data_IF_939755694721
#
_entry.id   IF_939755694721
#
_cell.length_a   1.000
_cell.length_b   1.000
_cell.length_c   1.000
_cell.angle_alpha   90.00
_cell.angle_beta   90.00
_cell.angle_gamma   90.00
#
_symmetry.space_group_name_H-M   'P 1'
#
loop_
_entity.id
_entity.type
_entity.pdbx_description
1 polymer ?
#
# COMPACT_ATOMS: atom_id res chain seq x y z
N UNK A 1 -15.44 32.22 -38.94
CA UNK A 1 -16.58 31.54 -39.30
C UNK A 1 -16.37 30.21 -40.13
N UNK A 2 -16.42 29.19 -38.91
CA UNK A 2 -16.32 28.00 -39.33
C UNK A 2 -16.56 27.39 -38.33
N UNK A 3 -17.68 27.58 -36.91
CA UNK A 3 -17.54 26.58 -36.26
C UNK A 3 -19.28 26.48 -36.01
N UNK A 4 -20.18 26.59 -36.66
CA UNK A 4 -21.77 26.30 -36.94
C UNK A 4 -22.22 25.14 -37.95
N UNK A 5 -21.19 24.71 -38.90
CA UNK A 5 -21.54 23.57 -39.55
C UNK A 5 -21.89 22.04 -39.21
N UNK A 6 -21.09 21.90 -38.32
CA UNK A 6 -21.11 20.23 -37.59
C UNK A 6 -21.96 19.60 -36.63
N UNK A 7 -23.22 20.68 -36.58
CA UNK A 7 -23.54 20.14 -35.18
C UNK A 7 -25.48 19.41 -36.17
N UNK A 8 -25.40 19.82 -37.25
CA UNK A 8 -26.90 19.67 -37.95
C UNK A 8 -27.14 18.05 -38.50
N UNK A 9 -25.71 17.40 -38.47
CA UNK A 9 -25.50 16.30 -39.37
C UNK A 9 -25.70 14.85 -38.21
N UNK A 10 -25.65 14.95 -37.05
CA UNK A 10 -26.00 13.80 -36.35
C UNK A 10 -27.46 13.82 -36.45
N UNK A 11 -28.31 14.79 -36.14
CA UNK A 11 -30.08 14.47 -35.87
C UNK A 11 -30.80 14.22 -36.54
N UNK A 12 -30.05 13.91 -38.35
CA UNK A 12 -31.17 13.01 -39.41
C UNK A 12 -30.64 11.82 -39.79
N UNK A 13 -29.67 11.17 -38.89
CA UNK A 13 -29.83 9.48 -39.22
C UNK A 13 -30.45 8.75 -37.67
N UNK A 14 -31.11 9.70 -36.81
CA UNK A 14 -31.91 8.96 -36.25
C UNK A 14 -33.40 8.29 -36.48
N UNK A 15 -34.12 8.97 -37.45
CA UNK A 15 -35.52 9.01 -37.74
C UNK A 15 -35.65 8.49 -38.64
N UNK A 16 -35.17 7.41 -39.21
CA UNK A 16 -35.63 6.20 -40.37
C UNK A 16 -35.57 5.03 -40.28
N UNK A 17 -35.98 4.71 -39.18
CA UNK A 17 -36.23 3.26 -38.81
C UNK A 17 -37.16 2.92 -37.59
N UNK A 18 -38.27 3.22 -38.29
CA UNK A 18 -39.92 3.12 -37.60
C UNK A 18 -40.76 3.34 -38.75
N UNK A 19 -41.16 2.34 -39.53
CA UNK A 19 -42.61 2.43 -40.05
C UNK A 19 -42.28 1.13 -41.35
N UNK A 20 -42.56 0.22 -40.93
CA UNK A 20 -43.24 -1.05 -41.82
C UNK A 20 -43.78 -1.74 -40.73
N UNK A 21 -44.77 -1.60 -40.12
CA UNK A 21 -45.78 -2.66 -39.73
C UNK A 21 -47.24 -2.47 -41.11
N UNK A 22 -47.63 -3.41 -42.26
CA UNK A 22 -48.78 -3.62 -42.40
C UNK A 22 -49.06 -5.08 -42.25
N UNK A 23 -49.63 -5.59 -42.08
CA UNK A 23 -50.48 -6.50 -42.36
C UNK A 23 -50.82 -7.63 -43.54
N UNK A 24 -50.76 -8.72 -42.58
CA UNK A 24 -51.48 -10.21 -43.46
C UNK A 24 -52.28 -10.83 -42.64
N UNK A 25 -53.83 -10.69 -43.20
CA UNK A 25 -55.27 -11.64 -42.28
C UNK A 25 -54.90 -12.75 -42.86
N UNK A 26 -55.18 -14.15 -42.53
CA UNK A 26 -55.36 -15.39 -43.45
C UNK A 26 -56.05 -16.44 -42.13
N UNK A 27 -57.21 -16.49 -42.24
CA UNK A 27 -58.06 -17.08 -41.94
C UNK A 27 -57.48 -18.61 -40.72
N UNK A 28 -58.61 -18.61 -39.56
CA UNK A 28 -58.55 -20.09 -38.51
C UNK A 28 -58.93 -21.32 -39.36
N UNK A 29 -58.12 -22.00 -39.22
CA UNK A 29 -58.69 -23.52 -38.96
C UNK A 29 -58.49 -24.14 -37.04
N UNK A 30 -59.99 -24.45 -36.62
CA UNK A 30 -59.93 -24.85 -35.01
C UNK A 30 -59.41 -26.06 -34.98
N UNK A 31 -58.04 -26.50 -34.52
CA UNK A 31 -58.04 -27.89 -34.25
C UNK A 31 -57.24 -27.53 -32.13
N UNK A 32 -58.13 -28.19 -31.55
CA UNK A 32 -57.69 -28.48 -30.05
C UNK A 32 -56.34 -28.82 -29.48
N UNK A 33 -55.36 -27.46 -29.61
CA UNK A 33 -54.14 -28.04 -28.92
C UNK A 33 -54.03 -27.74 -27.78
N UNK A 34 -53.41 -29.05 -27.05
CA UNK A 34 -52.82 -28.87 -25.85
C UNK A 34 -51.93 -28.70 -25.44
N UNK A 35 -51.85 -27.51 -24.63
CA UNK A 35 -50.84 -26.58 -24.22
C UNK A 35 -50.39 -27.27 -23.31
N UNK A 36 -49.59 -28.15 -23.32
CA UNK A 36 -48.33 -28.53 -22.51
C UNK A 36 -47.39 -26.98 -22.05
N UNK A 37 -47.36 -27.19 -20.99
CA UNK A 37 -46.72 -26.11 -19.98
C UNK A 37 -45.17 -26.46 -20.07
N UNK A 38 -44.55 -26.37 -21.23
CA UNK A 38 -43.33 -26.40 -20.81
C UNK A 38 -42.98 -25.00 -19.96
N UNK A 39 -42.87 -25.62 -18.41
CA UNK A 39 -42.62 -24.69 -17.74
C UNK A 39 -40.39 -24.87 -17.96
N UNK A 40 -39.97 -24.20 -18.72
CA UNK A 40 -38.86 -24.21 -19.30
C UNK A 40 -38.18 -23.89 -17.56
N UNK A 41 -37.67 -25.10 -16.50
CA UNK A 41 -37.28 -24.49 -15.77
C UNK A 41 -35.63 -24.31 -15.65
N UNK A 42 -35.46 -23.45 -16.12
CA UNK A 42 -33.69 -22.95 -16.53
C UNK A 42 -33.53 -23.27 -14.72
N UNK A 43 -33.09 -24.96 -14.51
CA UNK A 43 -31.68 -25.48 -13.78
C UNK A 43 -30.69 -24.44 -13.69
N UNK A 44 -30.38 -23.68 -12.90
CA UNK A 44 -29.68 -23.37 -12.11
C UNK A 44 -28.47 -24.61 -11.54
N UNK A 45 -27.76 -24.88 -12.77
CA UNK A 45 -26.71 -25.87 -12.53
C UNK A 45 -25.67 -25.04 -11.73
N UNK A 46 -26.04 -25.49 -10.07
CA UNK A 46 -24.88 -25.45 -9.26
C UNK A 46 -23.47 -26.21 -9.73
N UNK A 47 -22.63 -25.28 -10.02
CA UNK A 47 -20.68 -25.64 -10.32
C UNK A 47 -21.24 -27.01 -9.03
N UNK A 48 -21.12 -28.44 -9.72
CA UNK A 48 -20.83 -29.49 -8.87
C UNK A 48 -19.88 -29.67 -8.67
N UNK A 49 -18.87 -28.73 -9.05
CA UNK A 49 -16.70 -28.40 -8.50
C UNK A 49 -16.64 -27.59 -7.82
N UNK A 50 -16.18 -27.78 -6.86
CA UNK A 50 -15.90 -26.64 -5.76
C UNK A 50 -15.08 -26.07 -5.86
N UNK A 51 -14.44 -24.96 -5.86
CA UNK A 51 -13.12 -24.30 -6.35
C UNK A 51 -12.02 -24.68 -5.74
N UNK A 52 -11.88 -25.17 -4.77
CA UNK A 52 -10.63 -26.47 -4.06
C UNK A 52 -10.00 -26.49 -5.42
N UNK A 53 -8.98 -26.03 -5.89
CA UNK A 53 -7.86 -26.88 -6.66
C UNK A 53 -6.90 -25.49 -6.85
N UNK A 54 -5.60 -25.45 -7.96
CA UNK A 54 -4.97 -24.61 -8.56
C UNK A 54 -5.04 -23.66 -9.25
N UNK A 55 -5.13 -22.45 -9.45
CA UNK A 55 -5.85 -21.23 -10.22
C UNK A 55 -4.60 -20.75 -10.81
N UNK A 56 -4.53 -20.07 -12.12
CA UNK A 56 -3.14 -19.33 -12.66
C UNK A 56 -3.93 -18.82 -13.28
N UNK A 57 -3.05 -17.19 -13.73
CA UNK A 57 -3.71 -16.50 -14.53
C UNK A 57 -2.67 -15.22 -14.54
N UNK A 58 -2.32 -14.09 -15.64
CA UNK A 58 -1.79 -12.96 -15.41
C UNK A 58 -2.17 -11.74 -15.40
N UNK A 59 -1.74 -11.38 -14.27
CA UNK A 59 -2.20 -9.64 -13.83
C UNK A 59 -1.35 -8.69 -14.66
N UNK A 60 -2.07 -7.96 -15.25
CA UNK A 60 -1.02 -6.50 -16.05
C UNK A 60 -1.03 -5.68 -15.64
N UNK A 61 -0.08 -5.27 -14.66
CA UNK A 61 0.41 -4.28 -13.90
C UNK A 61 1.21 -3.50 -14.21
N UNK A 62 0.98 -2.39 -14.77
CA UNK A 62 2.32 -2.42 -15.73
C UNK A 62 3.37 -3.01 -16.53
N UNK A 63 3.32 -4.44 -16.10
CA UNK A 63 4.43 -5.64 -16.98
C UNK A 63 3.13 -6.87 -16.64
N UNK A 64 3.42 -7.96 -16.86
CA UNK A 64 3.17 -9.11 -16.65
C UNK A 64 3.01 -9.50 -16.04
N UNK A 65 2.50 -10.23 -14.93
CA UNK A 65 2.49 -10.65 -13.69
C UNK A 65 2.03 -12.07 -13.46
N UNK A 66 2.41 -13.61 -13.68
CA UNK A 66 2.32 -14.58 -13.95
C UNK A 66 1.74 -14.43 -12.17
N UNK A 67 0.59 -15.10 -11.89
CA UNK A 67 0.08 -15.52 -10.67
C UNK A 67 -0.51 -16.59 -10.49
N UNK A 68 -0.52 -17.33 -9.36
CA UNK A 68 -0.66 -18.33 -8.92
C UNK A 68 -1.80 -18.87 -7.56
N UNK A 69 -3.16 -19.12 -7.59
CA UNK A 69 -3.66 -19.42 -6.51
C UNK A 69 -3.73 -20.72 -6.10
N UNK A 70 -3.48 -20.91 -4.98
CA UNK A 70 -3.96 -22.61 -4.60
C UNK A 70 -4.76 -22.60 -3.44
N UNK A 71 -6.34 -22.95 -3.57
CA UNK A 71 -7.33 -22.87 -3.10
C UNK A 71 -7.63 -24.49 -2.36
N UNK A 72 -7.72 -24.46 -0.60
CA UNK A 72 -7.78 -26.08 -0.23
C UNK A 72 -9.35 -25.80 0.47
N UNK A 73 -9.76 -26.71 0.82
CA UNK A 73 -11.05 -26.77 1.89
C UNK A 73 -10.06 -26.66 3.02
N UNK A 74 -10.98 -25.93 4.18
CA UNK A 74 -10.79 -26.18 5.56
C UNK A 74 -11.32 -26.65 5.88
N UNK A 75 -10.55 -26.95 7.41
CA UNK A 75 -11.35 -27.67 8.29
C UNK A 75 -12.76 -27.79 9.33
N UNK A 76 -13.01 -26.17 9.13
CA UNK A 76 -14.48 -26.03 8.66
C UNK A 76 -15.35 -25.69 7.94
N UNK A 77 -15.33 -26.64 6.56
CA UNK A 77 -15.81 -26.52 5.40
C UNK A 77 -15.94 -25.65 4.79
N UNK A 78 -15.28 -24.59 5.29
CA UNK A 78 -14.92 -23.34 4.15
C UNK A 78 -13.73 -23.54 3.15
N UNK A 79 -13.37 -22.70 3.30
CA UNK A 79 -12.26 -22.51 1.77
C UNK A 79 -10.88 -21.72 2.90
N UNK A 80 -9.77 -21.92 2.16
CA UNK A 80 -8.29 -21.31 2.96
C UNK A 80 -7.42 -21.37 1.13
N UNK A 81 -6.72 -20.07 1.18
CA UNK A 81 -5.68 -20.21 -0.30
C UNK A 81 -4.57 -19.47 0.44
N UNK A 82 -3.74 -19.40 -0.68
CA UNK A 82 -2.42 -19.12 -0.68
C UNK A 82 -2.22 -18.58 -2.18
N UNK A 83 -2.03 -17.56 -2.01
CA UNK A 83 -1.77 -16.52 -3.08
C UNK A 83 -0.31 -16.28 -4.04
N UNK A 84 0.46 -16.69 -4.78
CA UNK A 84 1.89 -16.56 -5.53
C UNK A 84 1.99 -15.61 -6.40
N UNK A 85 2.55 -14.30 -6.74
CA UNK A 85 3.16 -13.77 -7.85
C UNK A 85 4.23 -14.14 -8.06
N UNK A 86 4.70 -15.21 -9.15
CA UNK A 86 5.72 -15.96 -9.29
C UNK A 86 6.55 -15.22 -9.99
N UNK A 87 6.21 -14.11 -11.31
CA UNK A 87 7.47 -13.16 -11.60
C UNK A 87 8.03 -12.35 -10.60
N UNK A 88 7.71 -12.34 -9.39
CA UNK A 88 7.92 -11.65 -8.11
C UNK A 88 8.99 -12.67 -7.02
N UNK A 89 8.62 -13.51 -7.18
CA UNK A 89 9.58 -14.46 -6.02
C UNK A 89 8.32 -15.60 -6.07
N UNK A 90 8.95 -16.75 -5.02
CA UNK A 90 8.46 -17.85 -4.86
C UNK A 90 7.45 -18.28 -3.26
N UNK A 91 7.66 -16.52 -2.86
CA UNK A 91 6.79 -16.33 -1.75
C UNK A 91 5.32 -16.54 -1.85
N UNK A 92 4.70 -17.02 -0.81
CA UNK A 92 3.10 -17.62 -1.00
C UNK A 92 2.64 -16.27 -0.01
N UNK A 93 1.93 -15.79 -0.61
CA UNK A 93 1.03 -14.42 0.36
C UNK A 93 -0.83 -15.26 0.51
N UNK A 94 -1.00 -15.53 1.99
CA UNK A 94 -1.96 -16.22 2.87
C UNK A 94 -2.95 -15.48 2.36
N UNK A 95 -3.95 -16.03 1.47
CA UNK A 95 -5.27 -14.80 1.63
C UNK A 95 -5.90 -15.12 2.96
N UNK A 96 -6.48 -13.89 3.56
CA UNK A 96 -6.63 -13.58 4.82
C UNK A 96 -8.02 -13.88 5.08
N UNK A 97 -8.83 -14.17 3.63
CA UNK A 97 -10.45 -14.66 3.62
C UNK A 97 -10.53 -14.95 2.06
N UNK A 98 -11.40 -16.08 2.23
CA UNK A 98 -11.98 -16.80 0.67
C UNK A 98 -13.49 -17.25 0.66
N UNK A 99 -14.06 -16.46 -0.06
CA UNK A 99 -16.03 -16.76 0.03
C UNK A 99 -16.34 -17.76 -1.46
N UNK A 100 -16.79 -18.10 -1.60
CA UNK A 100 -17.64 -18.95 -2.98
C UNK A 100 -19.11 -18.68 -2.31
N UNK A 101 -20.11 -17.71 -3.06
CA UNK A 101 -21.45 -16.87 -2.73
C UNK A 101 -22.31 -17.64 -4.28
N UNK A 102 -22.96 -18.76 -4.27
CA UNK A 102 -23.12 -19.33 -5.76
C UNK A 102 -21.98 -19.19 -6.52
N UNK A 103 -22.37 -18.57 -7.75
CA UNK A 103 -20.71 -18.45 -8.77
C UNK A 103 -19.77 -17.23 -8.49
N UNK A 104 -19.69 -16.59 -7.18
CA UNK A 104 -19.26 -15.33 -6.78
C UNK A 104 -17.74 -15.61 -5.86
N UNK A 105 -17.17 -16.02 -6.62
CA UNK A 105 -15.51 -15.81 -5.61
C UNK A 105 -15.11 -14.41 -4.97
N UNK A 106 -14.97 -14.22 -3.43
CA UNK A 106 -14.14 -13.38 -3.21
C UNK A 106 -13.15 -13.92 -2.16
N UNK A 107 -11.97 -13.10 -2.39
CA UNK A 107 -10.67 -13.07 -1.86
C UNK A 107 -9.59 -11.77 -1.10
N UNK A 108 -9.50 -11.62 0.16
CA UNK A 108 -9.01 -10.49 0.79
C UNK A 108 -7.39 -11.14 1.05
N UNK A 109 -6.66 -10.06 0.22
CA UNK A 109 -5.24 -10.30 1.24
C UNK A 109 -4.84 -8.91 1.66
N UNK A 110 -4.57 -9.27 3.13
CA UNK A 110 -4.91 -7.46 4.19
C UNK A 110 -3.28 -7.29 4.05
N UNK A 111 -2.19 -8.32 4.29
CA UNK A 111 -1.23 -8.41 3.83
C UNK A 111 -0.37 -7.72 3.03
N UNK A 112 -1.15 -7.56 1.94
CA UNK A 112 -0.48 -6.27 0.54
C UNK A 112 -1.40 -5.51 0.31
N UNK A 113 -2.69 -5.43 1.21
CA UNK A 113 -3.79 -4.29 0.90
C UNK A 113 -4.72 -4.93 -0.82
N UNK A 114 -4.54 -6.04 -0.59
CA UNK A 114 -4.97 -6.79 -1.82
C UNK A 114 -6.64 -7.54 -2.10
N UNK A 115 -7.38 -7.52 -3.28
CA UNK A 115 -8.72 -8.10 -2.93
C UNK A 115 -8.90 -8.28 -4.20
N UNK A 116 -9.74 -9.49 -4.25
CA UNK A 116 -10.00 -10.45 -5.82
C UNK A 116 -11.38 -10.73 -5.76
N UNK A 117 -12.19 -10.00 -6.38
CA UNK A 117 -13.73 -10.08 -6.90
C UNK A 117 -14.11 -11.26 -8.22
N UNK A 118 -14.49 -12.08 -8.71
CA UNK A 118 -14.87 -13.05 -10.31
C UNK A 118 -15.67 -14.13 -9.73
N UNK A 119 -16.44 -14.16 -11.20
CA UNK A 119 -17.38 -15.53 -11.41
C UNK A 119 -16.16 -16.66 -11.69
N UNK A 120 -17.33 -17.65 -10.96
CA UNK A 120 -17.00 -18.86 -11.87
C UNK A 120 -17.62 -19.26 -12.51
N UNK A 121 -17.50 -19.63 -13.81
CA UNK A 121 -18.11 -20.12 -15.03
C UNK A 121 -18.09 -21.16 -15.09
N UNK A 122 -20.00 -21.49 -15.56
CA UNK A 122 -20.43 -22.88 -15.37
C UNK A 122 -19.67 -23.96 -15.56
N UNK A 123 -18.69 -24.16 -16.12
CA UNK A 123 -18.13 -25.24 -16.45
C UNK A 123 -17.05 -25.28 -15.12
N UNK A 124 -17.12 -24.77 -14.12
CA UNK A 124 -15.94 -24.67 -13.67
C UNK A 124 -14.13 -24.47 -13.65
N UNK A 125 -14.01 -24.21 -14.91
CA UNK A 125 -12.90 -23.86 -15.81
C UNK A 125 -12.12 -22.77 -15.74
N UNK A 126 -12.79 -21.56 -15.03
CA UNK A 126 -12.22 -20.01 -14.83
C UNK A 126 -12.92 -19.33 -14.06
N UNK A 127 -12.16 -18.86 -13.85
CA UNK A 127 -12.90 -17.35 -12.57
C UNK A 127 -12.45 -16.03 -13.18
N UNK A 128 -13.08 -15.68 -13.83
CA UNK A 128 -13.54 -13.95 -14.15
C UNK A 128 -14.01 -13.12 -13.25
N UNK A 129 -13.24 -11.95 -13.18
CA UNK A 129 -12.33 -11.39 -11.91
C UNK A 129 -11.89 -10.06 -12.14
N UNK A 130 -11.87 -9.31 -10.92
CA UNK A 130 -11.05 -8.02 -10.97
C UNK A 130 -10.30 -8.26 -9.64
N UNK A 131 -8.77 -8.17 -9.81
CA UNK A 131 -8.05 -7.66 -8.65
C UNK A 131 -7.70 -6.03 -8.72
N UNK A 132 -8.06 -5.52 -7.17
CA UNK A 132 -7.85 -4.48 -6.63
C UNK A 132 -6.64 -4.44 -5.80
N UNK A 133 -5.28 -3.66 -5.91
CA UNK A 133 -4.25 -3.09 -5.31
C UNK A 133 -3.78 -1.84 -5.76
N UNK A 134 -3.95 -0.76 -4.76
CA UNK A 134 -3.18 0.34 -4.98
C UNK A 134 -4.65 1.26 -5.56
N UNK A 135 -4.04 2.02 -6.85
CA UNK A 135 -4.68 2.88 -7.62
C UNK A 135 -5.76 2.75 -8.34
N UNK A 136 -6.14 1.49 -8.65
CA UNK A 136 -7.13 1.31 -9.42
C UNK A 136 -7.66 -0.57 -9.86
N UNK A 137 -8.58 -0.81 -9.95
CA UNK A 137 -9.22 -2.49 -10.15
C UNK A 137 -8.33 -2.78 -11.73
N UNK A 138 -7.92 -3.96 -11.50
CA UNK A 138 -7.26 -4.71 -13.20
C UNK A 138 -7.68 -5.83 -12.86
N UNK A 139 -8.20 -6.18 -14.16
CA UNK A 139 -8.78 -7.62 -15.01
C UNK A 139 -7.65 -8.68 -14.34
N UNK A 140 -8.59 -9.99 -13.85
CA UNK A 140 -7.76 -10.86 -13.60
C UNK A 140 -8.49 -12.55 -14.48
N UNK A 141 -8.63 -13.36 -14.93
CA UNK A 141 -8.85 -14.19 -15.60
C UNK A 141 -7.99 -15.32 -14.55
N UNK A 142 -8.66 -16.02 -13.89
CA UNK A 142 -8.30 -16.86 -13.03
C UNK A 142 -8.42 -18.52 -14.39
N UNK A 143 -7.64 -19.17 -14.47
CA UNK A 143 -7.91 -20.62 -15.37
C UNK A 143 -7.61 -21.77 -14.30
N UNK A 144 -8.31 -23.10 -14.26
CA UNK A 144 -8.16 -24.45 -13.35
C UNK A 144 -6.77 -24.65 -13.83
N UNK A 145 -6.02 -25.08 -13.01
CA UNK A 145 -4.60 -25.68 -13.67
C UNK A 145 -4.93 -27.48 -13.87
N UNK A 146 -4.12 -27.66 -15.11
CA UNK A 146 -3.69 -29.38 -14.83
C UNK A 146 -2.52 -29.73 -14.64
N UNK A 147 -2.44 -30.67 -14.41
CA UNK A 147 -0.88 -31.14 -14.26
C UNK A 147 -0.12 -31.05 -15.66
N UNK A 148 -0.23 -30.67 -16.80
CA UNK A 148 0.00 -30.13 -17.74
C UNK A 148 0.56 -28.84 -17.81
N UNK A 149 -0.79 -28.38 -17.25
CA UNK A 149 -0.35 -26.43 -17.76
C UNK A 149 -0.23 -26.04 -16.21
N UNK A 150 -0.18 -26.36 -15.63
CA UNK A 150 0.60 -25.56 -13.88
C UNK A 150 1.82 -25.10 -13.92
N UNK A 151 1.83 -23.89 -13.70
CA UNK A 151 2.78 -23.22 -13.36
C UNK A 151 3.69 -23.62 -12.18
N UNK A 152 5.08 -24.07 -12.53
CA UNK A 152 5.90 -24.16 -11.38
C UNK A 152 6.18 -23.12 -10.42
N UNK A 153 5.84 -22.57 -9.16
CA UNK A 153 6.05 -22.10 -8.47
C UNK A 153 7.75 -21.53 -8.25
N UNK A 154 8.62 -20.91 -8.23
CA UNK A 154 9.65 -20.77 -7.81
C UNK A 154 9.80 -21.13 -6.27
N UNK A 155 11.01 -21.98 -5.99
CA UNK A 155 11.47 -21.88 -3.98
C UNK A 155 11.16 -20.56 -4.07
N UNK A 156 10.80 -19.96 -2.89
CA UNK A 156 11.10 -18.86 -1.90
C UNK A 156 12.22 -18.54 -1.68
N UNK A 157 12.56 -17.19 -1.82
CA UNK A 157 14.30 -16.27 -1.92
C UNK A 157 15.13 -16.99 -0.09
N UNK A 158 15.73 -17.28 -0.33
CA UNK A 158 16.79 -17.67 1.27
C UNK A 158 15.91 -16.26 2.23
N UNK A 159 15.47 -16.20 3.11
CA UNK A 159 15.54 -15.38 4.04
C UNK A 159 16.74 -14.71 4.29
N UNK A 160 17.37 -14.02 4.72
CA UNK A 160 18.28 -13.28 5.06
C UNK A 160 18.29 -13.47 6.62
N UNK A 161 18.93 -13.70 7.68
CA UNK A 161 18.16 -13.67 8.46
C UNK A 161 18.54 -12.24 9.32
N UNK A 162 17.93 -11.92 10.15
CA UNK A 162 18.43 -10.28 11.13
C UNK A 162 19.39 -10.63 11.57
N UNK A 163 19.81 -9.14 11.31
CA UNK A 163 21.52 -9.00 12.14
C UNK A 163 21.05 -9.23 13.82
N UNK A 164 22.41 -8.76 13.85
CA UNK A 164 22.51 -9.07 15.48
C UNK A 164 22.21 -8.27 16.31
N UNK A 165 21.24 -8.59 16.88
CA UNK A 165 20.76 -6.83 17.69
C UNK A 165 21.29 -5.95 18.08
N UNK A 166 22.42 -6.26 18.59
CA UNK A 166 24.00 -5.58 19.38
C UNK A 166 24.69 -5.42 18.29
N UNK A 167 24.56 -5.23 16.88
CA UNK A 167 25.69 -4.95 16.07
C UNK A 167 25.27 -3.59 15.63
N UNK A 168 26.80 -2.87 15.58
CA UNK A 168 26.56 -1.90 14.67
C UNK A 168 27.55 -1.66 13.28
N UNK A 169 26.71 -2.20 12.55
CA UNK A 169 26.84 -2.24 11.06
C UNK A 169 27.57 -0.73 10.27
N UNK A 170 28.50 -0.83 9.77
CA UNK A 170 29.07 -0.15 8.58
C UNK A 170 28.73 0.05 7.14
N UNK A 171 29.38 0.88 6.22
CA UNK A 171 29.18 0.38 4.74
C UNK A 171 31.26 -0.14 4.24
N UNK A 172 30.84 -1.24 3.37
CA UNK A 172 31.70 -2.05 3.20
C UNK A 172 32.52 -1.51 1.78
N UNK A 173 31.27 -1.18 1.16
CA UNK A 173 31.17 -0.11 -0.11
C UNK A 173 30.05 0.13 -0.44
N UNK A 174 30.28 1.30 -1.21
CA UNK A 174 29.08 2.51 -1.50
C UNK A 174 29.55 3.16 -2.92
N UNK A 175 28.64 3.15 -3.75
CA UNK A 175 28.60 4.07 -5.18
C UNK A 175 27.68 5.11 -4.64
N UNK A 176 28.28 6.46 -4.88
CA UNK A 176 27.21 7.86 -4.97
C UNK A 176 27.52 8.35 -6.39
N UNK A 177 25.97 8.63 -6.87
CA UNK A 177 26.60 9.21 -8.22
C UNK A 177 25.10 10.39 -8.04
N UNK A 178 25.20 11.23 -8.79
CA UNK A 178 24.12 11.98 -9.81
C UNK A 178 23.32 11.70 -9.87
N UNK A 179 22.19 11.72 -9.46
CA UNK A 179 20.90 11.00 -10.30
C UNK A 179 20.75 11.37 -11.73
N UNK A 180 20.40 10.86 -12.61
CA UNK A 180 20.02 11.54 -13.80
C UNK A 180 19.11 11.99 -14.60
N UNK A 181 18.88 13.37 -15.29
CA UNK A 181 17.64 14.10 -14.72
C UNK A 181 16.70 13.99 -15.14
N UNK A 182 16.78 12.83 -16.27
CA UNK A 182 15.02 12.19 -16.07
C UNK A 182 14.39 10.85 -15.24
N UNK A 183 15.72 10.75 -14.26
CA UNK A 183 14.99 9.72 -13.67
C UNK A 183 13.59 10.38 -12.50
N UNK A 184 12.64 10.43 -12.12
CA UNK A 184 11.72 11.03 -11.55
C UNK A 184 11.04 10.40 -10.16
N UNK A 185 11.57 8.83 -10.20
CA UNK A 185 11.05 7.82 -9.48
C UNK A 185 12.18 7.73 -8.30
N UNK A 186 10.92 8.48 -7.06
CA UNK A 186 11.89 8.61 -5.48
C UNK A 186 11.93 6.79 -5.13
N UNK A 187 12.84 6.51 -4.66
CA UNK A 187 13.66 5.04 -3.89
C UNK A 187 14.13 4.93 -3.14
N UNK A 188 14.16 4.38 -1.50
CA UNK A 188 14.72 4.18 -0.41
C UNK A 188 14.68 3.17 -0.19
N UNK A 189 15.03 1.99 -0.30
CA UNK A 189 14.77 0.48 -0.06
C UNK A 189 16.36 -0.28 0.24
N UNK A 190 16.53 -1.67 1.65
CA UNK A 190 17.24 -2.21 1.90
C UNK A 190 16.45 -3.49 1.18
N UNK A 191 17.46 -4.09 0.19
CA UNK A 191 17.13 -5.07 -0.60
C UNK A 191 17.83 -6.26 -0.59
N UNK A 192 17.82 -6.99 0.49
CA UNK A 192 18.28 -7.85 1.12
C UNK A 192 19.99 -7.81 1.50
N UNK A 193 20.14 -7.60 0.75
CA UNK A 193 21.97 -7.45 1.01
C UNK A 193 22.88 -5.90 0.97
N UNK A 194 21.57 -5.05 0.28
CA UNK A 194 21.66 -3.71 0.02
C UNK A 194 20.90 -2.77 0.20
N UNK A 195 21.28 -1.37 0.74
CA UNK A 195 21.00 -0.27 1.25
C UNK A 195 20.97 0.30 -0.63
N UNK A 196 19.41 0.62 -1.25
CA UNK A 196 19.36 1.55 -2.44
C UNK A 196 19.00 2.61 -2.28
N UNK A 197 18.89 3.81 -3.00
CA UNK A 197 18.43 4.89 -2.86
C UNK A 197 18.28 5.31 -4.96
N UNK A 198 17.19 5.93 -4.64
CA UNK A 198 17.10 6.39 -6.20
C UNK A 198 16.32 8.05 -6.13
N UNK A 199 16.85 8.93 -6.62
CA UNK A 199 15.83 10.30 -6.49
C UNK A 199 16.39 10.61 -5.45
N UNK A 200 17.17 11.07 -4.46
CA UNK A 200 17.07 11.38 -3.01
C UNK A 200 18.09 12.28 -2.23
N UNK A 201 17.53 13.78 -2.26
CA UNK A 201 18.39 14.28 -1.70
C UNK A 201 19.18 14.20 -0.52
N UNK A 202 20.28 15.07 0.11
CA UNK A 202 20.84 14.62 0.80
C UNK A 202 19.84 15.04 2.59
N UNK A 203 19.20 16.41 2.28
CA UNK A 203 18.46 16.56 3.46
C UNK A 203 17.34 15.52 3.76
N UNK A 204 16.55 15.04 2.38
CA UNK A 204 15.96 13.69 3.22
C UNK A 204 16.64 12.66 3.54
N UNK A 205 18.23 12.09 2.89
CA UNK A 205 18.71 11.14 3.75
C UNK A 205 18.92 11.70 4.74
N UNK A 206 19.11 12.95 5.50
CA UNK A 206 19.07 13.20 6.82
C UNK A 206 18.31 13.06 7.60
N UNK A 207 17.12 13.72 6.87
CA UNK A 207 15.80 12.94 7.56
C UNK A 207 15.44 11.68 8.02
N UNK A 208 15.73 10.99 7.29
CA UNK A 208 15.36 9.49 7.44
C UNK A 208 16.18 9.06 8.57
N UNK A 209 17.78 9.22 7.88
CA UNK A 209 18.62 8.64 9.06
C UNK A 209 18.71 9.04 10.60
N UNK A 210 18.35 10.34 11.00
CA UNK A 210 18.53 10.83 12.11
C UNK A 210 16.66 10.58 12.53
N UNK A 211 15.67 10.69 11.90
CA UNK A 211 15.31 10.55 12.29
C UNK A 211 13.93 11.57 12.85
N UNK A 212 14.60 12.79 12.15
CA UNK A 212 13.99 14.20 11.95
C UNK A 212 13.18 14.64 10.93
N UNK A 213 12.14 15.73 11.10
CA UNK A 213 11.83 16.22 9.79
C UNK A 213 12.53 17.43 8.81
N UNK A 214 12.67 17.60 7.70
CA UNK A 214 13.86 18.42 7.11
C UNK A 214 13.53 19.82 7.62
N UNK A 215 12.26 20.33 8.36
CA UNK A 215 12.28 21.22 8.91
C UNK A 215 13.70 21.73 10.05
N UNK A 216 13.74 20.72 10.79
CA UNK A 216 14.63 20.51 11.66
C UNK A 216 15.90 20.62 11.33
N UNK A 217 16.42 20.80 10.08
CA UNK A 217 17.83 20.57 9.78
C UNK A 217 18.13 21.86 9.30
N UNK A 218 18.96 22.56 10.50
CA UNK A 218 19.49 24.34 9.89
C UNK A 218 20.84 24.51 9.39
N UNK A 219 20.51 25.07 8.72
CA UNK A 219 21.84 25.30 8.02
C UNK A 219 22.52 24.61 6.76
N UNK A 220 21.61 23.78 6.56
CA UNK A 220 21.80 23.32 5.01
C UNK A 220 21.94 23.88 3.89
N UNK A 221 23.35 24.04 3.07
CA UNK A 221 23.17 24.56 1.86
C UNK A 221 22.34 24.38 0.78
N UNK A 222 21.83 25.27 -0.07
CA UNK A 222 20.66 25.11 -1.06
C UNK A 222 21.08 24.03 -1.88
N UNK A 223 21.89 23.42 -2.50
CA UNK A 223 22.61 22.09 -2.96
C UNK A 223 21.70 21.05 -2.37
N UNK A 224 21.57 20.77 -1.16
CA UNK A 224 21.34 19.53 -0.06
C UNK A 224 19.48 19.16 -0.46
N UNK A 225 19.23 20.80 -1.09
CA UNK A 225 17.55 19.61 -1.29
C UNK A 225 17.63 19.57 -3.17
N UNK A 226 18.34 20.65 -3.42
CA UNK A 226 18.01 20.30 -5.21
C UNK A 226 18.93 19.35 -5.61
N UNK A 227 19.65 18.73 -5.23
CA UNK A 227 20.71 17.89 -6.30
C UNK A 227 20.56 16.20 -5.36
N UNK A 228 20.29 15.48 -6.17
CA UNK A 228 19.54 14.06 -6.47
C UNK A 228 20.95 13.17 -6.53
N UNK A 229 21.03 11.98 -5.47
CA UNK A 229 21.62 11.02 -5.54
C UNK A 229 21.55 9.87 -5.53
N UNK A 230 21.77 9.06 -6.24
CA UNK A 230 21.36 7.29 -6.60
C UNK A 230 22.31 6.70 -5.82
N UNK A 231 22.14 5.83 -4.88
CA UNK A 231 23.11 5.48 -3.74
C UNK A 231 23.07 3.93 -4.00
N UNK A 232 23.96 3.23 -4.26
CA UNK A 232 23.95 1.95 -3.97
C UNK A 232 25.27 1.42 -2.77
N UNK A 233 24.47 1.01 -1.95
CA UNK A 233 25.32 1.12 -0.52
C UNK A 233 25.67 -1.26 0.27
N UNK A 234 26.70 -1.18 0.03
CA UNK A 234 26.54 -2.86 0.98
C UNK A 234 27.27 -2.94 2.29
N UNK A 235 26.57 -3.09 3.02
CA UNK A 235 26.70 -3.10 4.69
C UNK A 235 28.32 -4.10 4.78
N UNK A 236 28.82 -4.10 5.66
CA UNK A 236 30.07 -4.63 6.11
C UNK A 236 29.63 -6.25 7.02
N UNK A 237 28.48 -6.16 7.55
CA UNK A 237 27.91 -6.84 8.53
C UNK A 237 27.00 -8.08 7.65
N UNK A 238 26.92 -9.00 7.83
CA UNK A 238 25.85 -10.11 7.30
C UNK A 238 24.38 -10.09 8.33
N UNK A 239 23.52 -10.31 7.16
CA UNK A 239 21.99 -9.92 8.05
C UNK A 239 20.95 -8.62 7.48
N UNK A 240 20.03 -8.83 7.93
CA UNK A 240 18.91 -7.72 7.46
C UNK A 240 19.03 -6.62 8.40
N UNK A 241 19.27 -5.82 8.08
CA UNK A 241 19.46 -4.47 9.49
C UNK A 241 17.80 -4.48 10.49
N UNK A 242 18.05 -3.83 11.75
CA UNK A 242 16.66 -3.64 11.96
C UNK A 242 16.96 -2.08 11.57
N UNK A 243 15.24 -1.01 11.90
CA UNK A 243 15.39 0.14 10.98
C UNK A 243 16.64 1.24 12.22
N UNK A 244 16.98 0.74 13.37
CA UNK A 244 18.27 1.83 13.82
C UNK A 244 19.49 1.63 13.48
N UNK A 245 19.66 -0.39 13.34
CA UNK A 245 20.74 -0.43 12.49
C UNK A 245 21.73 0.44 11.19
N UNK A 246 20.31 0.27 10.28
CA UNK A 246 20.21 0.95 8.68
C UNK A 246 19.72 3.00 9.16
N UNK A 247 19.76 2.97 10.04
CA UNK A 247 20.09 4.42 10.11
C UNK A 247 21.33 4.46 10.48
N UNK A 248 21.67 4.10 11.17
CA UNK A 248 23.02 4.01 12.33
C UNK A 248 24.27 3.91 10.90
N UNK A 249 24.05 3.11 9.87
CA UNK A 249 24.94 2.77 8.40
C UNK A 249 24.72 4.03 7.80
N UNK A 250 23.41 4.84 7.56
CA UNK A 250 23.65 6.01 6.54
C UNK A 250 23.97 7.33 7.19
N UNK A 251 24.09 7.03 8.47
CA UNK A 251 24.66 8.43 8.93
C UNK A 251 26.35 8.12 8.94
N UNK A 252 27.06 6.90 9.38
CA UNK A 252 27.99 6.94 9.21
C UNK A 252 28.71 6.87 7.31
N UNK A 253 27.74 6.90 7.01
CA UNK A 253 28.06 6.87 5.39
C UNK A 253 27.91 8.49 4.84
N UNK A 254 27.17 9.45 5.58
CA UNK A 254 26.42 10.60 5.42
C UNK A 254 28.09 11.13 5.99
N UNK A 255 28.30 10.89 7.39
CA UNK A 255 29.86 11.75 7.97
C UNK A 255 31.04 11.13 7.05
N UNK A 256 31.18 10.12 6.13
CA UNK A 256 32.05 9.89 5.47
C UNK A 256 32.34 10.40 4.02
N UNK A 257 31.22 10.56 3.68
CA UNK A 257 31.18 10.81 2.26
C UNK A 257 30.94 12.30 1.98
N UNK A 258 29.81 12.98 2.90
CA UNK A 258 29.59 14.10 2.74
C UNK A 258 30.11 15.03 3.53
N UNK A 259 30.86 14.64 4.79
CA UNK A 259 31.71 15.24 5.60
C UNK A 259 31.04 16.00 6.83
N UNK A 260 29.86 15.34 6.93
CA UNK A 260 28.82 15.98 7.52
C UNK A 260 29.56 16.34 9.32
N UNK A 261 29.56 17.39 9.41
CA UNK A 261 29.52 17.46 11.24
C UNK A 261 28.24 18.64 11.77
N UNK A 262 27.80 18.49 12.63
CA UNK A 262 26.60 18.74 13.70
C UNK A 262 26.43 19.21 14.87
N UNK A 263 25.67 20.14 15.61
CA UNK A 263 25.66 20.30 16.78
C UNK A 263 24.22 20.20 17.05
N UNK A 264 23.64 20.02 17.89
CA UNK A 264 22.03 20.57 19.17
C UNK A 264 22.09 21.44 19.21
N UNK A 265 20.58 22.15 19.10
CA UNK A 265 20.00 23.37 19.16
C UNK A 265 18.49 23.16 19.56
N UNK A 266 17.95 23.80 20.52
CA UNK A 266 16.97 24.17 20.87
C UNK A 266 16.31 25.49 19.65
N UNK A 267 15.37 24.86 19.17
CA UNK A 267 14.70 26.26 18.22
C UNK A 267 13.10 25.86 18.62
N UNK A 268 12.42 27.24 18.21
CA UNK A 268 10.85 27.21 18.13
C UNK A 268 10.60 26.89 16.92
N UNK A 269 10.12 25.73 16.88
CA UNK A 269 9.33 25.48 15.04
C UNK A 269 7.61 24.81 15.22
N UNK A 270 7.23 25.41 14.12
CA UNK A 270 5.60 25.05 14.47
C UNK A 270 5.57 22.99 14.42
N UNK A 271 5.04 23.30 15.18
CA UNK A 271 4.61 21.61 15.39
C UNK A 271 3.70 21.02 15.58
N UNK A 272 2.90 19.77 15.74
CA UNK A 272 2.15 19.02 16.49
C UNK A 272 2.44 18.71 17.91
N UNK A 273 1.58 18.90 18.46
CA UNK A 273 1.38 18.40 20.41
C UNK A 273 0.49 17.53 20.27
N UNK A 274 0.83 15.99 20.70
CA UNK A 274 -0.27 14.92 20.63
C UNK A 274 -0.30 14.50 22.36
N UNK A 275 -1.64 14.78 22.78
CA UNK A 275 -1.84 15.27 23.81
C UNK A 275 -2.91 14.16 24.45
N UNK A 276 -3.48 13.99 25.65
CA UNK A 276 -4.55 13.57 25.98
C UNK A 276 -5.86 14.00 25.87
N UNK A 277 -6.60 13.50 25.02
CA UNK A 277 -8.67 14.64 24.70
C UNK A 277 -9.02 14.70 26.28
N UNK A 278 -9.71 15.64 26.38
CA UNK A 278 -10.83 15.51 27.77
C UNK A 278 -11.60 14.35 27.81
N UNK A 279 -11.67 13.51 26.92
CA UNK A 279 -12.72 12.62 27.28
C UNK A 279 -11.67 11.29 27.83
N UNK A 280 -10.53 11.40 27.57
CA UNK A 280 -9.59 10.66 28.10
C UNK A 280 -9.27 9.56 26.80
N UNK A 281 -8.05 9.05 27.21
CA UNK A 281 -7.14 7.62 26.22
C UNK A 281 -8.32 6.61 26.59
N UNK A 282 -8.37 5.95 24.91
CA UNK A 282 -9.28 5.06 24.54
C UNK A 282 -8.13 3.79 24.18
N UNK A 283 -7.31 3.88 24.44
CA UNK A 283 -5.98 3.19 24.21
C UNK A 283 -6.08 1.85 25.23
N UNK A 284 -5.60 0.59 24.41
CA UNK A 284 -5.57 -0.45 25.32
C UNK A 284 -3.95 -1.45 25.46
N UNK A 285 -4.09 -1.36 26.66
CA UNK A 285 -2.53 -1.33 26.74
C UNK A 285 -1.95 -2.53 26.42
N UNK A 286 -0.57 -3.05 25.82
CA UNK A 286 -0.25 -4.23 24.89
C UNK A 286 -0.29 -4.74 25.65
N UNK A 287 -0.06 -6.59 25.94
CA UNK A 287 -0.09 -7.57 26.62
C UNK A 287 1.37 -7.70 26.49
N UNK A 288 2.04 -7.54 25.52
CA UNK A 288 3.63 -7.88 25.23
C UNK A 288 4.52 -6.35 25.66
N UNK A 289 5.29 -5.89 26.69
CA UNK A 289 5.72 -4.69 27.10
C UNK A 289 6.87 -4.60 26.36
N UNK A 290 7.13 -5.78 26.69
CA UNK A 290 8.84 -5.67 26.01
C UNK A 290 9.10 -5.82 24.49
N UNK A 291 8.08 -5.97 23.74
CA UNK A 291 8.30 -6.37 22.31
C UNK A 291 8.02 -5.27 21.36
N UNK A 292 8.88 -4.76 20.82
CA UNK A 292 9.98 -3.70 19.55
C UNK A 292 7.94 -3.20 18.94
N UNK A 293 8.36 -1.97 18.81
CA UNK A 293 7.28 -1.08 18.61
C UNK A 293 6.89 -1.89 16.80
N UNK A 294 5.56 -2.35 16.56
CA UNK A 294 4.71 -2.72 15.15
C UNK A 294 3.90 -1.54 14.43
N UNK A 295 4.31 -1.23 13.56
CA UNK A 295 3.48 -0.09 12.61
C UNK A 295 3.36 -0.84 11.32
N UNK A 296 1.62 -1.09 11.51
CA UNK A 296 1.43 -1.82 9.63
C UNK A 296 0.34 -0.58 9.11
N UNK A 297 0.71 -0.35 8.16
CA UNK A 297 -0.29 0.70 7.07
C UNK A 297 -0.63 -0.07 6.19
N UNK A 298 -2.18 -0.38 5.88
CA UNK A 298 -3.09 -1.26 5.50
C UNK A 298 -3.46 -0.62 4.00
N UNK A 299 -2.76 0.85 3.54
CA UNK A 299 -3.10 1.74 2.97
C UNK A 299 -3.12 3.04 3.29
N UNK A 300 -3.18 4.12 2.51
CA UNK A 300 -3.12 5.23 2.90
C UNK A 300 -3.98 5.96 3.90
N UNK A 301 -4.05 6.35 5.20
CA UNK A 301 -5.39 6.73 6.45
C UNK A 301 -5.91 5.14 6.88
N UNK A 302 -5.16 4.16 7.19
CA UNK A 302 -5.19 2.97 8.04
C UNK A 302 -3.91 2.29 8.31
N UNK A 303 -4.34 2.84 9.61
CA UNK A 303 -2.86 2.42 10.45
C UNK A 303 -3.07 1.30 11.54
N UNK A 304 -2.04 0.19 11.78
CA UNK A 304 -2.52 -0.33 13.15
C UNK A 304 -0.86 -0.51 13.63
N UNK A 305 -1.03 -0.27 15.17
CA UNK A 305 -0.02 -0.12 16.24
C UNK A 305 -0.42 -1.14 17.17
N UNK A 306 1.21 -2.15 17.36
CA UNK A 306 1.36 -2.98 18.16
C UNK A 306 2.20 -3.02 19.02
N UNK A 307 2.00 -3.01 20.47
CA UNK A 307 3.22 -2.64 21.16
C UNK A 307 4.09 -1.47 21.56
N UNK A 308 3.43 -0.13 21.19
CA UNK A 308 4.02 0.77 21.05
C UNK A 308 3.73 1.91 22.04
N UNK A 309 4.85 2.93 22.60
CA UNK A 309 4.58 3.93 23.12
C UNK A 309 4.31 5.30 22.76
N UNK A 310 3.76 5.90 23.21
CA UNK A 310 3.21 7.26 22.18
C UNK A 310 4.32 8.43 22.23
N UNK A 311 5.67 7.68 22.28
CA UNK A 311 6.63 8.46 21.42
C UNK A 311 7.30 7.65 20.50
N UNK A 312 6.77 6.14 20.30
CA UNK A 312 7.23 5.43 18.79
C UNK A 312 6.01 6.22 18.20
N UNK A 313 4.84 6.43 18.40
CA UNK A 313 3.66 6.75 17.89
C UNK A 313 4.03 7.91 16.99
N UNK A 314 4.33 8.85 18.46
CA UNK A 314 4.46 10.46 17.53
C UNK A 314 6.04 10.76 16.53
N UNK A 315 6.30 10.11 16.90
CA UNK A 315 8.01 9.89 16.00
C UNK A 315 7.44 9.02 14.28
N UNK A 316 6.87 7.51 14.28
CA UNK A 316 5.86 7.02 13.40
C UNK A 316 5.19 8.40 12.54
N UNK A 317 4.35 8.76 13.36
CA UNK A 317 3.45 10.19 12.55
C UNK A 317 4.55 11.05 12.01
N UNK A 318 5.11 11.22 12.62
CA UNK A 318 6.63 12.36 12.71
C UNK A 318 6.99 11.95 10.76
N UNK A 319 7.24 10.64 11.01
CA UNK A 319 8.47 10.38 9.81
C UNK A 319 7.28 9.93 8.97
N UNK A 320 6.26 9.31 8.68
CA UNK A 320 5.52 9.16 7.52
C UNK A 320 4.19 9.64 7.33
N UNK A 321 3.67 10.28 8.09
CA UNK A 321 2.36 10.84 8.11
C UNK A 321 2.65 12.42 7.84
N UNK A 322 2.88 13.42 8.92
CA UNK A 322 2.91 14.60 9.24
C UNK A 322 3.99 15.36 8.49
N UNK A 323 3.68 16.47 8.19
CA UNK A 323 4.54 17.74 7.83
C UNK A 323 5.12 18.47 8.68
N UNK A 324 5.14 18.00 10.16
CA UNK A 324 5.87 19.05 10.91
C UNK A 324 6.15 17.81 12.09
N UNK A 325 7.46 17.96 12.97
CA UNK A 325 7.60 17.32 14.43
C UNK A 325 6.25 17.16 14.90
N UNK A 326 6.22 16.41 15.83
CA UNK A 326 5.54 15.81 16.36
C UNK A 326 6.09 15.59 18.26
N UNK A 327 5.30 16.23 19.36
CA UNK A 327 5.83 16.59 20.36
C UNK A 327 4.93 15.38 21.10
N UNK A 328 5.16 14.64 22.06
CA UNK A 328 4.25 13.30 22.72
C UNK A 328 3.79 14.28 24.18
N UNK A 329 2.98 14.89 24.46
CA UNK A 329 2.87 15.84 25.54
C UNK A 329 1.43 14.64 26.56
N UNK A 330 1.64 13.35 25.91
CA UNK A 330 0.54 12.48 26.60
C UNK A 330 0.85 11.97 28.29
N UNK A 331 1.81 12.38 28.54
CA UNK A 331 2.38 11.39 30.05
C UNK A 331 1.81 10.04 29.88
N UNK A 332 1.52 9.31 29.05
CA UNK A 332 0.84 7.65 29.05
C UNK A 332 2.24 7.08 29.03
N UNK A 333 2.61 6.19 30.05
CA UNK A 333 3.31 5.31 30.01
C UNK A 333 2.92 3.75 29.72
N UNK A 334 3.86 3.49 29.17
CA UNK A 334 3.70 1.76 28.66
C UNK A 334 3.41 1.85 27.48
N UNK A 335 3.23 0.71 26.35
CA UNK A 335 3.02 -0.01 25.44
C UNK A 335 1.76 0.19 25.01
N UNK A 336 1.00 0.13 23.93
CA UNK A 336 -0.03 0.14 23.50
C UNK A 336 -0.45 -0.34 22.16
N UNK A 337 -1.74 -1.14 22.04
CA UNK A 337 -2.16 -1.58 20.86
C UNK A 337 -3.41 -0.99 20.26
N UNK A 338 -3.37 -0.65 18.62
CA UNK A 338 -4.85 -0.05 18.61
C UNK A 338 -4.39 0.49 16.81
N UNK A 339 -5.97 0.41 16.51
CA UNK A 339 -6.29 0.42 14.89
C UNK A 339 -6.39 2.46 15.15
N UNK A 340 -5.74 2.96 13.67
CA UNK A 340 -6.41 4.35 12.98
C UNK A 340 -6.95 4.23 11.95
N UNK A 341 -8.00 4.41 12.02
CA UNK A 341 -8.87 4.69 10.39
C UNK A 341 -9.37 6.22 10.37
N UNK A 342 -8.86 6.88 8.91
CA UNK A 342 -9.43 8.38 8.38
C UNK A 342 -8.94 8.50 7.28
N UNK A 343 -9.66 9.59 6.93
CA UNK A 343 -9.41 9.90 5.17
C UNK A 343 -8.20 11.22 5.43
N UNK A 344 -7.10 11.22 4.79
CA UNK A 344 -5.84 11.68 4.33
C UNK A 344 -5.99 12.59 3.72
N UNK A 345 -5.68 13.98 4.44
CA UNK A 345 -5.23 15.75 3.52
C UNK A 345 -4.35 15.35 2.72
N UNK A 346 -4.05 16.14 1.61
CA UNK A 346 -3.19 17.14 1.01
C UNK A 346 -1.99 17.51 1.17
N UNK A 347 -1.79 17.15 3.04
CA UNK A 347 -0.69 17.45 3.73
C UNK A 347 0.08 16.51 4.15
N UNK A 348 -0.64 15.14 4.05
CA UNK A 348 -0.32 14.33 4.77
C UNK A 348 0.49 13.09 4.02
N UNK A 349 1.61 12.50 4.07
CA UNK A 349 2.31 11.36 3.61
C UNK A 349 2.92 11.91 2.20
N UNK A 350 3.67 13.46 2.66
CA UNK A 350 3.93 14.19 1.23
C UNK A 350 3.21 14.66 0.22
N UNK A 351 2.05 14.23 0.67
CA UNK A 351 0.90 14.97 -0.72
C UNK A 351 1.24 13.73 -1.45
N UNK A 352 0.90 12.59 -1.11
CA UNK A 352 0.32 11.00 -2.02
C UNK A 352 -0.69 11.07 -1.48
N UNK A 353 -1.47 11.59 -0.80
CA UNK A 353 -2.97 11.68 -0.40
C UNK A 353 -3.75 12.40 -1.68
N UNK A 354 -3.84 13.13 -2.18
CA UNK A 354 -4.12 13.60 -3.23
C UNK A 354 -4.39 13.07 -4.37
N UNK A 355 -3.58 11.83 -4.69
CA UNK A 355 -3.43 11.09 -5.75
C UNK A 355 -5.02 9.91 -5.75
N UNK A 356 -5.51 9.57 -4.57
CA UNK A 356 -5.81 8.89 -4.47
C UNK A 356 -7.80 9.08 -4.71
N UNK A 357 -8.01 8.10 -5.65
CA UNK A 357 -9.47 8.51 -6.09
C UNK A 357 -10.68 8.59 -4.79
N UNK A 358 -11.06 8.96 -4.48
CA UNK A 358 -12.34 8.69 -3.25
C UNK A 358 -13.04 7.76 -3.43
N UNK A 359 -13.39 6.74 -2.21
CA UNK A 359 -14.01 5.76 -2.37
C UNK A 359 -15.27 5.26 -3.01
N UNK A 360 -15.30 3.88 -4.03
CA UNK A 360 -16.35 4.15 -4.47
C UNK A 360 -17.82 3.79 -3.80
N UNK A 361 -17.67 3.26 -2.68
CA UNK A 361 -18.46 2.60 -1.82
C UNK A 361 -19.53 3.69 -1.50
N UNK A 362 -20.51 3.01 -1.46
CA UNK A 362 -21.81 3.97 -0.43
C UNK A 362 -21.59 3.96 1.17
N UNK A 363 -20.31 3.37 1.88
CA UNK A 363 -20.21 3.47 3.26
C UNK A 363 -18.79 5.26 3.27
N UNK A 364 -20.03 5.33 3.99
CA UNK A 364 -19.07 6.78 4.93
C UNK A 364 -18.21 6.86 5.09
N UNK A 365 -17.28 7.79 4.44
CA UNK A 365 -15.49 7.85 4.78
C UNK A 365 -15.21 7.88 6.48
N UNK A 366 -14.52 7.02 6.35
CA UNK A 366 -13.75 7.99 7.92
C UNK A 366 -13.49 9.36 8.02
N UNK A 367 -13.15 9.70 9.21
CA UNK A 367 -13.20 11.17 9.10
C UNK A 367 -12.05 11.72 8.88
N UNK A 368 -11.43 12.54 9.26
CA UNK A 368 -10.08 13.08 9.16
C UNK A 368 -9.87 13.16 10.37
N UNK A 369 -7.98 13.07 9.73
CA UNK A 369 -7.27 12.68 10.95
C UNK A 369 -7.43 12.77 12.40
N UNK A 370 -7.32 14.12 12.82
CA UNK A 370 -7.42 14.98 13.96
C UNK A 370 -8.72 14.56 14.49
N UNK A 371 -9.64 14.52 13.93
CA UNK A 371 -10.91 13.51 14.32
C UNK A 371 -10.71 12.25 14.93
N UNK A 372 -10.32 11.30 13.66
CA UNK A 372 -10.12 9.92 14.02
C UNK A 372 -9.14 10.08 15.72
N UNK A 373 -8.12 10.73 15.56
CA UNK A 373 -7.42 10.54 16.57
C UNK A 373 -7.77 10.98 17.87
N UNK A 374 -9.25 11.48 17.69
CA UNK A 374 -9.64 12.10 19.65
C UNK A 374 -10.87 11.04 19.50
N UNK A 375 -11.41 10.65 18.32
CA UNK A 375 -12.91 9.46 18.60
C UNK A 375 -12.32 7.98 18.40
N UNK A 376 -11.15 7.66 17.76
CA UNK A 376 -10.81 6.50 18.56
C UNK A 376 -10.03 5.68 19.30
N UNK A 377 -9.14 7.17 19.42
CA UNK A 377 -8.03 6.65 20.33
C UNK A 377 -7.84 7.51 21.61
N UNK A 378 -8.88 8.74 21.20
CA UNK A 378 -8.71 9.71 22.76
C UNK A 378 -8.02 10.64 22.70
N UNK A 379 -6.67 10.69 22.03
CA UNK A 379 -5.81 11.84 21.96
C UNK A 379 -6.44 13.00 21.18
N UNK A 380 -5.83 13.84 21.29
CA UNK A 380 -5.88 15.01 20.71
C UNK A 380 -4.50 15.64 20.02
N UNK A 381 -4.46 15.91 18.81
CA UNK A 381 -3.11 16.60 17.84
C UNK A 381 -3.57 17.66 17.76
N UNK A 382 -2.81 18.85 18.20
CA UNK A 382 -2.69 20.50 17.91
C UNK A 382 -1.83 20.79 17.43
N UNK A 383 -1.89 21.89 16.37
CA UNK A 383 -0.90 22.41 15.96
C UNK A 383 -0.30 23.95 16.39
N UNK A 384 0.53 23.36 17.11
CA UNK A 384 1.23 24.95 18.08
C UNK A 384 2.79 24.69 18.30
N UNK A 385 3.52 25.86 18.30
CA UNK A 385 4.88 26.37 18.38
C UNK A 385 5.02 25.75 19.88
N UNK A 386 6.24 24.63 19.33
CA UNK A 386 7.23 24.73 20.95
C UNK A 386 8.52 24.50 20.68
N UNK A 387 9.28 24.75 21.56
CA UNK A 387 10.73 24.40 21.96
C UNK A 387 11.34 22.94 21.13
N UNK A 388 12.12 22.84 20.42
CA UNK A 388 12.12 21.41 19.55
C UNK A 388 14.05 21.18 19.01
N UNK A 389 14.16 20.06 19.57
CA UNK A 389 15.35 19.57 19.34
C UNK A 389 15.73 19.85 17.26
N UNK A 390 16.93 20.84 17.32
CA UNK A 390 17.47 20.81 15.46
C UNK A 390 18.62 20.61 15.36
N UNK A 391 18.98 20.03 14.29
CA UNK A 391 19.98 19.71 13.80
C UNK A 391 20.55 20.48 13.09
N UNK A 392 21.77 21.71 13.89
CA UNK A 392 22.28 22.67 13.30
C UNK A 392 23.74 22.02 12.93
N UNK A 393 23.54 22.40 11.27
CA UNK A 393 24.90 21.87 10.34
C UNK A 393 26.13 22.77 10.43
N UNK A 394 27.14 22.16 11.02
CA UNK A 394 27.90 23.13 11.16
C UNK A 394 28.89 23.19 10.05
N UNK A 395 29.17 21.70 9.42
CA UNK A 395 29.95 21.85 7.63
C UNK A 395 29.52 20.23 6.86
N UNK A 396 28.79 20.51 6.34
CA UNK A 396 28.76 19.45 4.66
C UNK A 396 29.31 19.73 3.56
N UNK A 397 29.62 18.80 2.73
CA UNK A 397 30.58 18.82 1.26
C UNK A 397 29.61 17.93 0.20
N UNK A 398 29.65 18.26 -1.32
CA UNK A 398 29.49 17.31 -1.82
C UNK A 398 29.80 16.21 -1.93
N UNK A 399 29.40 15.09 -2.02
CA UNK A 399 30.35 14.03 -2.31
C UNK A 399 31.04 13.73 -3.37
N UNK A 400 32.39 13.29 -3.40
CA UNK A 400 33.19 12.90 -4.57
C UNK A 400 32.77 11.79 -5.72
N UNK A 401 33.11 12.00 -6.87
CA UNK A 401 32.07 11.10 -7.92
C UNK A 401 33.54 9.53 -7.79
N UNK A 402 32.26 9.07 -7.58
CA UNK A 402 33.21 7.60 -7.34
C UNK A 402 33.31 6.12 -8.74
#
# INVERSE_FOLDING_TARGET
MDCVARKADFTRRLLLIMAVMLTVAATAVFGPVRITNVRAQAAAQNPTQGIADTWQGTLHAGRDLRTVVKISKADDGGYKAVFYSIDQGGDGFPVTKITLDGNTVKMTLTMIGGSYEGKLSSDGKTITGTWSQGPGPMPLTLTRATPETEWTIPPPAPKIPPMDANASPGIEVATIKPTKPDEQRFMLVFNGTRFKTSNISLSKLLAFSYGVQQKQLIGLPPWADTDKYDIDAKPDTAGTPNKKQLQGMVQKLIADRFKLTFHHDTRELSVYALSVAKTGAKLTKSENQDSLPGFGLRGLGALSVHSATMSDFAAMMQETVLDRPVINQTELAGRYDFDLNWTPDDSQFGGMAAKIPPPTDNASPPPALYTAIQEQIGLKLDATKAPTDVMVIDHVEKPSEN
#
